data_IF_955686973026
#
_entry.id   IF_955686973026
#
_cell.length_a   1.000
_cell.length_b   1.000
_cell.length_c   1.000
_cell.angle_alpha   90.00
_cell.angle_beta   90.00
_cell.angle_gamma   90.00
#
_symmetry.space_group_name_H-M   'P 1'
#
loop_
_entity.id
_entity.type
_entity.pdbx_description
1 polymer ?
#
# COMPACT_ATOMS: atom_id res chain seq x y z
N UNK A 1 -19.40 -9.63 -12.05
CA UNK A 1 -18.93 -9.54 -11.49
C UNK A 1 -18.65 -9.35 -10.55
N UNK A 2 -18.60 -10.58 -9.65
CA UNK A 2 -19.51 -10.52 -7.86
C UNK A 2 -18.31 -11.16 -6.97
N UNK A 3 -17.34 -11.62 -7.66
CA UNK A 3 -16.56 -12.63 -6.94
C UNK A 3 -14.86 -12.48 -6.18
N UNK A 4 -14.16 -10.80 -6.29
CA UNK A 4 -13.21 -10.39 -6.46
C UNK A 4 -13.08 -10.01 -4.64
N UNK A 5 -13.87 -8.53 -4.82
CA UNK A 5 -14.00 -8.14 -3.28
C UNK A 5 -14.47 -9.18 -1.70
N UNK A 6 -15.18 -10.19 -2.42
CA UNK A 6 -15.92 -10.98 -1.16
C UNK A 6 -14.63 -11.93 -0.92
N UNK A 7 -14.10 -12.38 -1.85
CA UNK A 7 -12.96 -13.11 -1.51
C UNK A 7 -11.99 -12.85 -0.26
N UNK A 8 -11.67 -11.30 -0.54
CA UNK A 8 -10.00 -10.08 -0.04
C UNK A 8 -11.63 -9.63 1.94
N UNK A 9 -12.61 -9.58 1.71
CA UNK A 9 -13.37 -9.48 2.95
C UNK A 9 -14.22 -10.54 3.90
N UNK A 10 -13.28 -11.57 4.11
CA UNK A 10 -13.96 -13.10 4.83
C UNK A 10 -13.27 -12.64 6.25
N UNK A 11 -14.26 -11.93 7.13
CA UNK A 11 -14.61 -11.96 8.51
C UNK A 11 -13.48 -13.01 9.20
N UNK A 12 -12.55 -12.23 9.77
CA UNK A 12 -11.39 -13.03 10.37
C UNK A 12 -11.14 -12.77 11.74
N UNK A 13 -11.61 -13.80 12.44
CA UNK A 13 -11.00 -13.51 14.12
C UNK A 13 -9.47 -14.03 14.17
N UNK A 14 -8.84 -14.31 13.54
CA UNK A 14 -7.43 -14.74 13.55
C UNK A 14 -6.86 -13.65 12.44
N UNK A 15 -5.50 -13.88 12.48
CA UNK A 15 -4.73 -12.39 11.78
C UNK A 15 -4.43 -13.30 10.57
N UNK A 16 -4.74 -13.42 9.46
CA UNK A 16 -4.55 -14.58 8.36
C UNK A 16 -3.85 -13.19 7.56
N UNK A 17 -3.29 -13.38 7.17
CA UNK A 17 -2.75 -12.66 5.92
C UNK A 17 -2.44 -13.10 4.71
N UNK A 18 -3.21 -12.66 3.62
CA UNK A 18 -3.20 -13.31 2.47
C UNK A 18 -2.14 -12.60 1.46
N UNK A 19 -1.35 -13.32 0.92
CA UNK A 19 -0.39 -12.70 -0.05
C UNK A 19 -1.55 -12.51 -1.56
N UNK A 20 -1.39 -11.86 -2.20
CA UNK A 20 -1.87 -11.82 -3.94
C UNK A 20 -0.53 -12.21 -4.72
N UNK A 21 -1.19 -13.10 -5.53
CA UNK A 21 -0.32 -13.26 -7.01
C UNK A 21 -1.00 -13.27 -7.95
N UNK A 22 -2.10 -11.77 -7.91
CA UNK A 22 -2.64 -11.91 -9.22
C UNK A 22 -1.62 -10.81 -10.05
N UNK A 23 -1.64 -10.79 -11.37
CA UNK A 23 -0.81 -9.98 -12.24
C UNK A 23 -0.86 -7.78 -11.83
N UNK A 24 0.05 -7.52 -11.96
CA UNK A 24 0.22 -6.47 -12.00
C UNK A 24 -0.70 -5.07 -12.39
N UNK A 25 -1.02 -5.27 -13.29
CA UNK A 25 -2.08 -4.69 -14.02
C UNK A 25 -3.84 -4.91 -13.14
N UNK A 26 -3.77 -6.56 -12.56
CA UNK A 26 -5.12 -6.32 -11.45
C UNK A 26 -4.86 -5.53 -10.63
N UNK A 27 -3.52 -5.60 -10.04
CA UNK A 27 -3.62 -5.17 -8.62
C UNK A 27 -3.18 -3.47 -8.86
N UNK A 28 -2.80 -2.91 -10.00
CA UNK A 28 -3.41 -1.52 -9.96
C UNK A 28 -4.58 -1.32 -10.29
N UNK A 29 -5.33 -2.34 -10.70
CA UNK A 29 -7.07 -2.04 -10.76
C UNK A 29 -7.89 -1.74 -9.38
N UNK A 30 -7.42 -2.90 -9.11
CA UNK A 30 -7.74 -3.34 -7.91
C UNK A 30 -7.99 -2.09 -6.84
N UNK A 31 -6.34 -1.68 -6.83
CA UNK A 31 -6.33 -0.44 -5.51
C UNK A 31 -6.60 1.02 -6.61
N UNK A 32 -7.15 1.51 -7.70
CA UNK A 32 -7.70 1.94 -7.97
C UNK A 32 -9.45 1.84 -7.81
N UNK A 33 -10.14 1.09 -7.54
CA UNK A 33 -11.55 0.99 -7.73
C UNK A 33 -11.84 0.63 -6.20
N UNK A 34 -10.89 -0.13 -5.57
CA UNK A 34 -11.50 -1.12 -4.38
C UNK A 34 -10.61 -0.49 -2.91
N UNK A 35 -9.45 0.24 -3.28
CA UNK A 35 -8.35 1.14 -1.96
C UNK A 35 -9.01 2.23 -1.28
N UNK A 36 -10.07 2.49 -0.11
CA UNK A 36 -10.11 3.97 0.50
C UNK A 36 -9.10 4.01 1.08
N UNK A 37 -7.91 3.52 1.73
CA UNK A 37 -6.77 3.54 2.47
C UNK A 37 -5.94 2.46 2.21
N UNK A 38 -4.59 3.02 1.66
CA UNK A 38 -3.27 2.07 1.26
C UNK A 38 -2.32 2.27 2.44
N UNK A 39 -1.54 1.23 3.16
CA UNK A 39 -0.30 1.29 3.99
C UNK A 39 0.59 0.92 3.17
N UNK A 40 1.67 1.27 3.02
CA UNK A 40 2.73 1.59 2.11
C UNK A 40 3.80 0.91 3.66
N UNK A 41 4.38 -0.53 3.80
CA UNK A 41 5.30 -0.65 4.97
C UNK A 41 6.44 -1.22 4.29
N UNK A 42 6.87 -1.00 2.55
CA UNK A 42 8.05 -0.92 2.34
C UNK A 42 8.12 0.09 1.61
N UNK A 43 8.05 1.79 2.17
CA UNK A 43 8.05 2.95 1.86
C UNK A 43 9.22 3.46 0.41
N UNK A 44 10.20 2.29 0.37
CA UNK A 44 11.21 2.21 -1.26
C UNK A 44 10.48 1.30 -2.28
N UNK A 45 9.93 0.78 -1.68
CA UNK A 45 8.95 -0.60 -3.29
C UNK A 45 8.13 0.64 -4.03
N UNK A 46 8.76 0.34 -5.22
CA UNK A 46 8.46 1.05 -6.93
C UNK A 46 6.69 0.53 -6.94
N UNK A 47 6.59 -0.72 -6.73
CA UNK A 47 5.26 -0.96 -7.10
C UNK A 47 4.71 -0.95 -5.88
N UNK A 48 4.61 -1.07 -4.63
CA UNK A 48 4.07 -0.19 -3.48
C UNK A 48 2.99 1.00 -4.25
N UNK A 49 4.29 2.25 -4.21
CA UNK A 49 4.35 3.40 -4.64
C UNK A 49 2.93 3.75 -5.35
N UNK A 50 3.23 2.93 -6.65
CA UNK A 50 2.27 2.82 -7.56
C UNK A 50 1.02 2.41 -7.42
N UNK A 51 0.51 1.86 -6.26
CA UNK A 51 -0.50 1.31 -5.52
C UNK A 51 -1.06 2.05 -5.07
N UNK A 52 -0.65 3.00 -4.16
CA UNK A 52 -0.85 3.82 -3.53
C UNK A 52 -1.23 5.12 -3.96
N UNK A 53 -0.35 5.48 -4.79
CA UNK A 53 -0.95 6.06 -6.11
C UNK A 53 -2.12 6.23 -6.72
N UNK A 54 -2.29 4.74 -6.79
CA UNK A 54 -4.18 4.68 -7.89
C UNK A 54 -4.92 4.35 -6.71
N UNK A 55 -4.83 4.26 -5.61
CA UNK A 55 -5.79 4.31 -4.58
C UNK A 55 -6.58 5.40 -4.25
N UNK A 56 -7.92 5.33 -4.24
CA UNK A 56 -9.07 6.25 -4.60
C UNK A 56 -9.37 7.03 -3.15
N UNK A 57 -8.27 6.61 -2.28
CA UNK A 57 -8.39 7.35 -1.14
C UNK A 57 -6.97 7.67 -1.17
N UNK A 58 -6.31 8.78 -1.48
CA UNK A 58 -5.22 9.40 -1.44
C UNK A 58 -4.75 10.47 0.02
N UNK A 59 -5.88 10.91 0.63
CA UNK A 59 -5.93 11.12 2.23
C UNK A 59 -5.90 10.52 2.95
N UNK A 60 -5.87 9.09 2.61
CA UNK A 60 -5.76 8.09 3.60
C UNK A 60 -4.74 6.99 3.19
N UNK A 61 -3.70 7.44 2.23
CA UNK A 61 -2.31 6.85 1.94
C UNK A 61 -1.27 7.02 3.10
N UNK A 62 -0.99 5.96 4.15
CA UNK A 62 -0.11 5.57 4.97
C UNK A 62 1.31 5.64 4.68
N UNK A 63 2.26 5.50 5.04
CA UNK A 63 3.66 4.38 4.97
C UNK A 63 4.47 5.36 6.26
N UNK A 64 5.17 3.69 6.73
CA UNK A 64 6.17 3.60 7.61
C UNK A 64 7.50 4.25 7.12
N UNK A 65 8.11 4.95 7.83
CA UNK A 65 9.40 5.67 7.37
C UNK A 65 10.14 4.46 8.38
N UNK A 66 10.82 3.61 7.66
CA UNK A 66 11.66 2.52 8.47
C UNK A 66 12.99 2.91 8.90
N UNK A 67 13.40 3.03 9.88
CA UNK A 67 14.49 2.84 10.95
C UNK A 67 15.32 1.67 10.82
N UNK A 68 14.61 1.30 9.98
CA UNK A 68 16.35 0.17 10.05
C UNK A 68 17.49 0.38 8.95
N UNK A 69 18.35 0.40 9.36
CA UNK A 69 19.52 0.39 8.68
C UNK A 69 19.51 -0.33 7.55
N UNK A 70 18.77 0.06 6.43
CA UNK A 70 19.11 -0.77 4.96
C UNK A 70 20.42 0.21 4.55
N UNK A 71 21.34 -0.81 4.28
CA UNK A 71 22.61 -0.65 4.07
C UNK A 71 22.94 0.21 3.10
N UNK A 72 21.90 0.68 2.17
CA UNK A 72 22.47 1.29 0.53
C UNK A 72 21.27 2.39 0.39
N UNK A 73 19.85 2.75 0.80
CA UNK A 73 18.88 3.08 0.55
C UNK A 73 18.50 4.11 1.57
N UNK A 74 18.83 5.20 1.71
CA UNK A 74 18.55 6.38 3.52
C UNK A 74 17.55 6.99 2.22
N UNK A 75 15.75 6.67 2.29
CA UNK A 75 14.98 7.96 1.90
C UNK A 75 15.07 9.07 2.88
N UNK A 76 16.07 9.94 2.49
CA UNK A 76 16.42 11.29 3.41
C UNK A 76 15.33 12.41 3.14
N UNK A 77 14.59 11.96 1.97
CA UNK A 77 13.82 12.96 1.82
C UNK A 77 11.99 12.80 1.93
N UNK A 78 10.98 13.08 2.45
CA UNK A 78 9.81 13.13 2.41
C UNK A 78 8.98 13.44 1.05
N UNK A 79 10.04 13.92 -0.50
CA UNK A 79 9.62 14.63 -1.04
C UNK A 79 9.21 13.34 -2.12
N UNK A 80 9.75 12.24 -1.86
CA UNK A 80 9.75 10.92 -2.82
C UNK A 80 7.70 10.61 -2.66
N UNK A 81 7.38 11.42 -1.80
CA UNK A 81 5.51 10.83 -1.12
C UNK A 81 4.90 12.23 -1.62
N UNK A 82 3.29 11.73 -1.92
CA UNK A 82 2.88 12.64 -2.39
C UNK A 82 2.44 13.85 -0.84
N UNK A 83 2.23 14.90 -1.12
CA UNK A 83 1.98 15.85 0.36
C UNK A 83 0.36 15.28 0.72
N UNK A 84 -0.82 14.85 0.16
CA UNK A 84 -1.77 14.62 1.19
C UNK A 84 -1.11 12.96 1.83
N UNK A 85 -0.11 12.51 1.43
CA UNK A 85 0.21 11.11 2.20
C UNK A 85 1.05 11.16 3.56
N UNK A 86 0.64 10.26 4.38
CA UNK A 86 0.92 10.55 6.16
C UNK A 86 1.88 9.23 6.50
N UNK A 87 2.59 10.32 7.01
CA UNK A 87 3.83 9.47 7.35
C UNK A 87 3.93 8.77 8.90
N UNK A 88 4.09 7.51 9.35
CA UNK A 88 3.55 6.81 10.16
C UNK A 88 4.97 6.67 10.79
N UNK A 89 5.75 7.34 12.39
CA UNK A 89 6.54 7.01 12.50
C UNK A 89 6.71 5.94 13.57
N UNK A 90 6.88 5.00 13.75
CA UNK A 90 7.11 3.29 14.21
C UNK A 90 8.30 4.00 15.71
#
# INVERSE_FOLDING_TARGET
MQNLADTIMLNDRRRTTHLSIFSEMSEFYISSRLCKSFLLSAPTSTMGWWLAFFAKGQNNVYYYKDRRKVKDYKMWSDEFFLKPWHRLDG
#
